data_IF_454642179370
#
_entry.id   IF_454642179370
#
_cell.length_a   1.000
_cell.length_b   1.000
_cell.length_c   1.000
_cell.angle_alpha   90.00
_cell.angle_beta   90.00
_cell.angle_gamma   90.00
#
_symmetry.space_group_name_H-M   'P 1'
#
loop_
_entity.id
_entity.type
_entity.pdbx_description
1 polymer ?
#
# COMPACT_ATOMS: atom_id res chain seq x y z
N UNK A 1 -6.30 -1.35 -11.25
CA UNK A 1 -6.04 -2.50 -11.78
C UNK A 1 -6.82 -3.51 -11.57
N UNK A 2 -6.91 -4.65 -11.82
CA UNK A 2 -7.81 -5.97 -12.08
C UNK A 2 -6.80 -7.25 -11.95
N UNK A 3 -7.38 -8.42 -11.16
CA UNK A 3 -7.17 -9.22 -11.22
C UNK A 3 -7.95 -10.45 -10.70
N UNK A 4 -8.80 -11.59 -11.61
CA UNK A 4 -9.79 -12.18 -11.37
C UNK A 4 -11.01 -11.44 -10.44
N UNK A 5 -11.22 -11.43 -9.35
CA UNK A 5 -12.24 -11.38 -8.27
C UNK A 5 -11.85 -9.74 -7.88
N UNK A 6 -11.03 -9.24 -7.82
CA UNK A 6 -10.34 -8.31 -7.44
C UNK A 6 -9.86 -7.10 -8.21
N UNK A 7 -10.30 -6.25 -7.26
CA UNK A 7 -9.65 -4.72 -7.76
C UNK A 7 -8.59 -3.75 -7.08
N UNK A 8 -7.90 -3.66 -7.74
CA UNK A 8 -6.86 -3.28 -7.03
C UNK A 8 -6.72 -1.17 -6.92
N UNK A 9 -6.87 -0.57 -6.10
CA UNK A 9 -6.96 1.20 -6.14
C UNK A 9 -5.64 1.54 -5.63
N UNK A 10 -5.10 2.73 -6.60
CA UNK A 10 -4.25 2.75 -6.10
C UNK A 10 -4.27 4.50 -6.43
N UNK A 11 -4.20 5.63 -6.00
CA UNK A 11 -4.28 7.15 -6.43
C UNK A 11 -2.92 7.72 -6.24
N UNK A 12 -1.93 8.06 -7.28
CA UNK A 12 -0.97 8.93 -7.02
C UNK A 12 -1.46 10.11 -6.96
N UNK A 13 -2.79 10.92 -6.26
CA UNK A 13 -2.88 12.27 -6.08
C UNK A 13 -4.21 12.32 -6.77
N UNK A 14 -5.06 13.80 -6.53
CA UNK A 14 -5.63 15.07 -7.71
C UNK A 14 -5.10 15.98 -7.16
N UNK A 15 -5.86 17.07 -8.21
CA UNK A 15 -5.48 18.13 -8.29
C UNK A 15 -5.77 19.58 -6.81
N UNK A 16 -5.20 19.77 -6.60
CA UNK A 16 -5.64 20.71 -5.10
C UNK A 16 -6.80 21.66 -5.25
N UNK A 17 -7.16 21.99 -6.20
CA UNK A 17 -8.36 23.00 -6.66
C UNK A 17 -9.22 22.09 -6.56
N UNK A 18 -9.76 20.70 -6.58
CA UNK A 18 -10.85 20.09 -6.68
C UNK A 18 -10.89 19.25 -5.52
N UNK A 19 -9.98 19.72 -4.14
CA UNK A 19 -9.76 19.05 -3.09
C UNK A 19 -11.58 19.40 -2.65
N UNK A 20 -12.01 20.04 -2.35
CA UNK A 20 -13.34 20.54 -2.09
C UNK A 20 -14.71 19.65 -2.44
N UNK A 21 -14.31 19.02 -3.77
CA UNK A 21 -15.03 18.28 -4.20
C UNK A 21 -14.94 16.60 -4.02
N UNK A 22 -14.19 16.40 -3.20
CA UNK A 22 -13.92 14.67 -2.36
C UNK A 22 -13.15 14.01 -3.42
N UNK A 23 -12.66 14.07 -4.55
CA UNK A 23 -12.30 13.33 -5.48
C UNK A 23 -12.05 12.36 -5.52
N UNK A 24 -11.20 11.35 -4.15
CA UNK A 24 -11.22 10.22 -4.20
C UNK A 24 -12.61 10.01 -3.53
N UNK A 25 -12.95 10.16 -2.83
CA UNK A 25 -14.41 9.59 -2.42
C UNK A 25 -15.02 9.06 -3.50
N UNK A 26 -15.55 10.02 -3.97
CA UNK A 26 -16.69 10.20 -5.35
C UNK A 26 -15.96 9.15 -6.47
N UNK A 27 -14.54 8.78 -6.84
CA UNK A 27 -13.77 8.05 -7.66
C UNK A 27 -13.63 6.46 -6.89
N UNK A 28 -13.54 6.67 -5.45
CA UNK A 28 -13.40 5.43 -5.54
C UNK A 28 -15.19 4.36 -5.80
N UNK A 29 -15.96 5.37 -5.05
CA UNK A 29 -17.50 4.94 -5.14
C UNK A 29 -18.06 4.29 -6.49
N UNK A 30 -18.03 5.53 -7.36
CA UNK A 30 -17.63 4.75 -8.94
C UNK A 30 -16.89 3.27 -9.25
N UNK A 31 -15.54 3.48 -9.02
CA UNK A 31 -15.14 2.45 -9.38
C UNK A 31 -16.09 0.76 -8.56
N UNK A 32 -16.36 0.89 -7.03
CA UNK A 32 -16.78 -0.09 -6.44
C UNK A 32 -18.12 -0.29 -7.36
N UNK A 33 -18.72 0.53 -7.52
CA UNK A 33 -20.47 0.18 -8.03
C UNK A 33 -20.27 -0.80 -9.55
N UNK A 34 -19.05 -0.06 -10.55
CA UNK A 34 -18.11 -0.59 -11.65
C UNK A 34 -18.30 -1.98 -11.22
N UNK A 35 -17.06 -2.59 -10.01
CA UNK A 35 -16.70 -3.60 -9.56
C UNK A 35 -17.74 -4.56 -9.30
N UNK A 36 -18.57 -3.97 -8.68
CA UNK A 36 -19.94 -5.04 -8.17
C UNK A 36 -20.76 -5.52 -9.26
N UNK A 37 -20.75 -4.47 -10.38
CA UNK A 37 -22.00 -4.93 -11.58
C UNK A 37 -21.12 -5.64 -12.48
N UNK A 38 -19.74 -5.95 -12.43
CA UNK A 38 -19.21 -7.02 -12.96
C UNK A 38 -18.51 -8.31 -12.24
N UNK A 39 -19.31 -8.79 -10.99
CA UNK A 39 -19.27 -9.88 -9.96
C UNK A 39 -17.73 -9.21 -9.43
N UNK A 40 -16.61 -8.45 -9.35
CA UNK A 40 -16.04 -8.33 -8.54
C UNK A 40 -16.31 -8.14 -6.83
N UNK A 41 -15.95 -8.80 -5.81
CA UNK A 41 -16.44 -9.05 -4.87
C UNK A 41 -15.08 -8.89 -3.71
N UNK A 42 -14.09 -8.41 -4.29
CA UNK A 42 -12.54 -7.90 -3.39
C UNK A 42 -12.14 -6.73 -3.99
N UNK A 43 -11.73 -6.12 -3.04
CA UNK A 43 -11.18 -4.57 -3.13
C UNK A 43 -9.94 -4.57 -2.22
N UNK A 44 -9.09 -4.22 -2.39
CA UNK A 44 -7.48 -4.01 -2.11
C UNK A 44 -7.04 -2.57 -2.43
N UNK A 45 -6.92 -1.91 -1.57
CA UNK A 45 -6.43 -0.56 -1.38
C UNK A 45 -5.39 -0.44 -0.85
N UNK A 46 -4.15 -1.36 -1.56
CA UNK A 46 -2.62 -1.28 -1.62
C UNK A 46 -1.98 -1.19 0.11
N UNK A 47 -0.82 -1.36 0.16
CA UNK A 47 -0.04 -0.61 1.46
C UNK A 47 -0.49 0.84 1.77
N UNK A 48 -0.11 1.11 3.18
CA UNK A 48 -0.42 2.32 3.14
C UNK A 48 -1.47 2.60 4.33
N UNK A 49 -0.91 3.40 5.45
CA UNK A 49 -1.68 3.16 6.80
C UNK A 49 -2.67 4.91 6.89
N UNK A 50 -3.27 4.96 5.72
CA UNK A 50 -4.04 6.19 5.40
C UNK A 50 -5.31 6.33 6.12
N UNK A 51 -5.88 7.47 6.35
CA UNK A 51 -7.20 7.49 7.43
C UNK A 51 -8.67 7.17 6.25
N UNK A 52 -8.31 7.60 5.03
CA UNK A 52 -9.07 6.84 3.89
C UNK A 52 -9.74 5.45 3.74
N UNK A 53 -8.55 4.84 3.93
CA UNK A 53 -8.88 3.41 3.72
C UNK A 53 -9.90 2.86 4.88
N UNK A 54 -9.88 3.26 5.95
CA UNK A 54 -10.55 2.91 7.49
C UNK A 54 -12.32 3.34 7.20
N UNK A 55 -12.87 4.42 6.47
CA UNK A 55 -14.27 4.59 6.05
C UNK A 55 -14.33 3.47 5.30
N UNK A 56 -14.35 2.26 4.51
CA UNK A 56 -14.86 1.89 3.95
C UNK A 56 -14.68 0.13 4.51
N UNK A 57 -14.65 0.20 6.07
CA UNK A 57 -14.93 -0.95 6.97
C UNK A 57 -14.19 -1.98 6.23
N UNK A 58 -12.35 -1.52 6.37
CA UNK A 58 -11.54 -2.92 5.32
C UNK A 58 -11.14 -3.63 6.47
N UNK A 59 -10.96 -4.56 6.02
CA UNK A 59 -10.32 -6.19 6.40
C UNK A 59 -8.44 -5.34 6.59
N UNK A 60 -7.93 -5.75 7.91
CA UNK A 60 -6.31 -6.16 7.64
C UNK A 60 -5.81 -7.29 7.04
N UNK A 61 -4.99 -6.72 5.74
CA UNK A 61 -4.28 -8.09 5.21
C UNK A 61 -2.63 -7.33 5.78
N UNK A 62 -2.04 -8.82 6.33
CA UNK A 62 -0.86 -8.40 6.19
C UNK A 62 0.26 -9.55 5.31
N UNK A 63 1.27 -8.70 5.08
CA UNK A 63 1.93 -9.19 4.61
C UNK A 63 3.62 -9.17 4.84
N UNK A 64 4.04 -10.38 4.84
CA UNK A 64 5.35 -10.86 5.68
C UNK A 64 6.28 -11.11 4.33
N UNK A 65 7.50 -10.36 4.41
CA UNK A 65 8.51 -10.64 3.46
C UNK A 65 9.78 -11.62 4.66
N UNK A 66 9.52 -13.29 4.25
CA UNK A 66 10.36 -14.11 4.43
C UNK A 66 11.78 -14.31 4.06
N UNK A 67 12.49 -14.67 4.60
CA UNK A 67 13.82 -14.97 4.59
C UNK A 67 14.30 -16.13 4.97
N UNK A 68 14.60 -17.28 3.98
CA UNK A 68 14.68 -18.32 4.83
C UNK A 68 16.68 -18.89 4.31
N UNK A 69 17.06 -19.11 5.65
CA UNK A 69 18.32 -19.60 5.34
C UNK A 69 19.06 -20.86 6.40
N UNK A 70 19.68 -21.51 6.03
CA UNK A 70 20.15 -22.57 6.36
C UNK A 70 20.27 -22.31 7.93
N UNK A 71 21.60 -21.22 8.16
CA UNK A 71 22.09 -20.17 9.16
C UNK A 71 21.73 -19.01 9.74
N UNK A 72 20.01 -19.06 10.23
CA UNK A 72 19.07 -17.92 10.56
C UNK A 72 19.71 -16.64 10.93
N UNK A 73 20.70 -17.29 12.24
CA UNK A 73 21.64 -16.27 12.92
C UNK A 73 22.30 -15.35 12.08
N UNK A 74 23.23 -16.14 11.46
CA UNK A 74 24.34 -15.93 10.78
C UNK A 74 23.49 -14.74 9.91
N UNK A 75 22.32 -15.29 9.20
CA UNK A 75 21.56 -14.24 7.93
C UNK A 75 21.54 -12.82 9.16
N UNK A 76 21.10 -12.88 10.34
CA UNK A 76 20.22 -11.58 10.79
C UNK A 76 21.16 -10.76 11.09
N UNK A 77 22.37 -11.33 11.71
CA UNK A 77 23.63 -10.15 11.60
C UNK A 77 23.74 -9.54 10.61
N UNK A 78 23.97 -9.84 9.54
CA UNK A 78 24.46 -9.47 8.48
C UNK A 78 23.32 -8.87 7.88
N UNK A 79 22.12 -9.15 7.93
CA UNK A 79 21.00 -8.25 7.43
C UNK A 79 20.75 -7.30 8.55
N UNK A 80 20.95 -6.85 9.86
CA UNK A 80 20.63 -5.75 10.58
C UNK A 80 21.57 -5.02 9.90
N UNK A 81 23.31 -5.31 9.96
CA UNK A 81 24.48 -4.79 9.76
C UNK A 81 24.10 -3.64 8.04
N UNK A 82 23.39 -4.42 7.30
CA UNK A 82 23.27 -3.86 5.72
C UNK A 82 21.85 -3.25 6.02
N UNK A 83 21.20 -3.29 6.68
CA UNK A 83 20.01 -2.32 6.87
C UNK A 83 20.48 -1.01 7.74
N UNK A 84 21.25 -1.02 8.64
CA UNK A 84 21.66 -0.25 9.51
C UNK A 84 22.52 0.97 8.62
N UNK A 85 23.35 0.75 7.99
CA UNK A 85 24.58 0.86 6.95
C UNK A 85 23.59 2.00 5.40
N UNK A 86 22.15 1.10 5.44
CA UNK A 86 21.34 1.75 4.25
C UNK A 86 20.58 2.50 5.07
N UNK A 87 19.91 2.51 5.64
CA UNK A 87 19.70 3.90 6.51
C UNK A 87 20.04 4.65 6.99
N UNK A 88 21.44 4.94 7.01
CA UNK A 88 22.34 6.34 7.57
C UNK A 88 23.23 6.79 6.17
N UNK A 89 22.54 5.95 5.19
CA UNK A 89 23.42 6.60 3.90
C UNK A 89 22.04 7.38 3.34
N UNK A 90 20.55 6.50 3.19
CA UNK A 90 18.99 7.35 2.98
C UNK A 90 19.33 8.88 3.85
N UNK A 91 19.59 9.07 5.20
CA UNK A 91 19.80 9.73 5.88
C UNK A 91 20.35 11.40 5.71
N UNK A 92 21.62 10.43 5.20
CA UNK A 92 22.44 11.69 4.58
C UNK A 92 22.07 12.33 3.27
N UNK A 93 21.55 11.56 1.98
CA UNK A 93 20.70 12.07 0.87
C UNK A 93 19.85 13.01 1.36
N UNK A 94 18.90 13.30 2.42
CA UNK A 94 18.68 14.18 2.36
C UNK A 94 18.26 15.28 3.36
N UNK A 95 19.40 15.29 3.54
CA UNK A 95 20.22 16.57 4.19
C UNK A 95 20.74 17.08 3.45
N UNK A 96 21.00 17.08 1.92
CA UNK A 96 21.89 17.96 0.91
C UNK A 96 20.30 18.11 0.14
#
# INVERSE_FOLDING_TARGET
LESDRTIFLYYSGYLPEWSRFSVAMITTSEILKYGIARGKDRVEFLRGTGHFKTRWDTCRRYQLEMTWARRARTLRVLLDSYRGGRQVLRRARRAI
#
